data_IF_897337845514
#
_entry.id   IF_897337845514
#
_cell.length_a   1.000
_cell.length_b   1.000
_cell.length_c   1.000
_cell.angle_alpha   90.00
_cell.angle_beta   90.00
_cell.angle_gamma   90.00
#
_symmetry.space_group_name_H-M   'P 1'
#
loop_
_entity.id
_entity.type
_entity.pdbx_description
1 polymer ?
#
# COMPACT_ATOMS: atom_id res chain seq x y z
N UNK A 1 48.33 76.33 23.58
CA UNK A 1 49.59 75.87 24.44
C UNK A 1 49.55 74.58 24.55
N UNK A 2 50.30 73.32 23.65
CA UNK A 2 50.40 72.47 24.32
C UNK A 2 49.36 71.30 24.47
N UNK A 3 49.44 69.87 23.33
CA UNK A 3 49.90 68.66 23.29
C UNK A 3 49.54 67.92 25.03
N UNK A 4 49.49 66.88 25.16
CA UNK A 4 49.29 65.31 24.27
C UNK A 4 48.86 64.08 25.01
N UNK A 5 48.59 62.92 24.38
CA UNK A 5 48.29 61.36 24.36
C UNK A 5 47.35 61.25 25.56
N UNK A 6 46.14 60.43 24.35
CA UNK A 6 46.16 59.15 24.40
C UNK A 6 46.59 58.15 25.41
N UNK A 7 45.40 57.47 25.24
CA UNK A 7 44.98 55.76 25.87
C UNK A 7 43.31 55.39 25.81
N UNK A 8 43.07 55.01 25.14
CA UNK A 8 43.31 53.43 25.12
C UNK A 8 42.14 52.70 25.72
N UNK A 9 40.82 52.13 25.19
CA UNK A 9 40.31 51.57 25.74
C UNK A 9 39.24 50.77 24.31
N UNK A 10 39.86 49.89 24.14
CA UNK A 10 39.26 49.10 22.79
C UNK A 10 38.08 48.12 23.48
N UNK A 11 36.91 48.42 23.32
CA UNK A 11 35.57 47.61 23.99
C UNK A 11 35.12 45.94 22.68
N UNK A 12 36.24 45.35 23.39
CA UNK A 12 35.75 44.13 22.73
C UNK A 12 34.67 43.46 22.90
N UNK A 13 33.31 43.72 22.38
CA UNK A 13 31.92 42.64 23.25
C UNK A 13 32.64 41.26 22.61
N UNK A 14 32.62 40.84 23.98
CA UNK A 14 32.49 39.14 23.73
C UNK A 14 30.95 38.93 23.40
N UNK A 15 30.64 38.60 22.49
CA UNK A 15 29.82 38.14 21.67
C UNK A 15 29.71 36.37 22.10
N UNK A 16 29.28 36.34 23.09
CA UNK A 16 29.12 34.97 23.99
C UNK A 16 28.14 33.92 22.94
N UNK A 17 28.52 33.62 21.49
CA UNK A 17 27.62 32.96 20.97
C UNK A 17 27.61 31.58 21.73
N UNK A 18 26.70 31.56 22.24
CA UNK A 18 25.76 30.34 22.92
C UNK A 18 25.43 29.44 21.55
N UNK A 19 26.28 28.36 21.29
CA UNK A 19 25.69 27.40 20.69
C UNK A 19 25.29 26.47 20.86
N UNK A 20 23.64 27.14 20.94
CA UNK A 20 22.87 26.07 20.95
C UNK A 20 22.53 25.36 20.14
N UNK A 21 23.64 23.96 20.33
CA UNK A 21 23.20 22.94 19.71
C UNK A 21 21.69 22.18 19.48
N UNK A 22 20.77 23.04 18.39
CA UNK A 22 20.00 22.49 18.20
C UNK A 22 20.26 21.19 17.63
N UNK A 23 20.56 20.31 18.11
CA UNK A 23 19.97 18.73 18.19
C UNK A 23 18.58 18.29 17.78
N UNK A 24 18.61 18.94 16.20
CA UNK A 24 17.33 18.51 15.74
C UNK A 24 17.47 16.57 16.28
N UNK A 25 16.89 16.26 16.55
CA UNK A 25 16.59 14.35 17.60
C UNK A 25 16.12 13.45 16.40
N UNK A 26 16.39 13.18 15.10
CA UNK A 26 15.98 12.84 14.24
C UNK A 26 14.79 12.24 14.25
N UNK A 27 13.83 12.18 14.20
CA UNK A 27 12.68 11.60 14.62
C UNK A 27 12.78 9.99 14.09
N UNK A 28 13.49 9.50 13.50
CA UNK A 28 13.48 7.67 12.65
C UNK A 28 15.25 8.11 12.97
N UNK A 29 15.41 6.97 13.46
CA UNK A 29 16.94 6.57 13.70
C UNK A 29 17.35 4.77 13.52
N UNK A 30 18.59 4.78 13.28
CA UNK A 30 18.54 2.67 12.92
C UNK A 30 18.36 2.35 14.19
N UNK A 31 18.33 2.85 15.40
CA UNK A 31 17.94 2.26 16.81
C UNK A 31 16.55 1.97 16.88
N UNK A 32 15.60 3.12 16.59
CA UNK A 32 13.94 2.92 16.98
C UNK A 32 13.27 2.73 15.40
N UNK A 33 14.01 2.45 14.32
CA UNK A 33 13.00 2.11 13.27
C UNK A 33 13.86 0.42 13.10
N UNK A 34 12.50 -0.66 12.89
CA UNK A 34 13.06 -2.08 12.44
C UNK A 34 12.29 -1.82 11.02
N UNK A 35 13.09 -2.78 9.76
CA UNK A 35 12.11 -2.84 8.94
C UNK A 35 12.39 -4.52 8.74
N UNK A 36 11.16 -4.70 8.12
CA UNK A 36 10.52 -6.24 7.74
C UNK A 36 10.59 -6.30 5.92
N UNK A 37 10.83 -6.92 5.39
CA UNK A 37 10.24 -8.13 4.20
C UNK A 37 9.16 -8.47 4.44
N UNK A 38 8.15 -8.22 3.41
CA UNK A 38 6.85 -8.64 3.82
C UNK A 38 6.01 -8.60 2.20
N UNK A 39 4.89 -9.89 1.83
CA UNK A 39 4.40 -10.44 0.81
C UNK A 39 2.88 -9.56 0.33
N UNK A 40 2.72 -8.25 1.09
CA UNK A 40 1.63 -7.49 0.65
C UNK A 40 1.25 -6.95 -0.12
N UNK A 41 1.76 -7.61 -1.52
CA UNK A 41 1.47 -6.97 -2.56
C UNK A 41 -0.01 -7.21 -3.20
N UNK A 42 -0.52 -6.53 -3.70
CA UNK A 42 -1.73 -6.61 -4.35
C UNK A 42 -2.00 -7.47 -5.58
N UNK A 43 -2.41 -8.50 -5.52
CA UNK A 43 -2.98 -9.69 -6.61
C UNK A 43 -3.61 -8.97 -7.87
N UNK A 44 -4.35 -7.87 -7.88
CA UNK A 44 -5.15 -7.12 -8.90
C UNK A 44 -4.39 -6.05 -9.53
N UNK A 45 -3.08 -5.73 -8.53
CA UNK A 45 -2.44 -4.43 -9.04
C UNK A 45 -0.74 -4.35 -8.29
N UNK A 46 -0.29 -5.17 -9.08
CA UNK A 46 0.83 -5.55 -8.37
C UNK A 46 2.14 -4.85 -8.51
N UNK A 47 2.09 -3.42 -9.16
CA UNK A 47 2.75 -2.33 -8.80
C UNK A 47 2.49 -1.67 -7.27
N UNK A 48 1.44 -1.98 -6.39
CA UNK A 48 1.10 -1.80 -4.80
C UNK A 48 0.77 -2.17 -4.51
N UNK A 49 1.03 -2.19 -3.12
CA UNK A 49 0.46 -2.71 -1.49
C UNK A 49 -0.88 -2.90 -1.74
N UNK A 50 -1.27 -4.34 -0.77
CA UNK A 50 -3.10 -4.70 -0.32
C UNK A 50 -3.00 -3.91 0.28
N UNK A 51 -3.81 -2.77 1.08
CA UNK A 51 -4.19 -1.90 1.91
C UNK A 51 -5.12 -2.72 2.66
N UNK A 52 -6.42 -3.33 2.04
CA UNK A 52 -7.61 -4.50 2.40
C UNK A 52 -6.57 -5.80 3.74
N UNK A 53 -5.30 -5.98 2.71
CA UNK A 53 -4.49 -6.85 3.78
C UNK A 53 -3.77 -6.16 4.96
N UNK A 54 -3.13 -5.23 4.56
CA UNK A 54 -2.45 -4.94 5.26
C UNK A 54 -2.55 -4.30 6.91
N UNK A 55 -4.25 -3.17 6.36
CA UNK A 55 -4.64 -2.65 7.72
C UNK A 55 -5.12 -3.44 8.85
N UNK A 56 -5.50 -3.99 9.18
CA UNK A 56 -5.55 -5.00 10.29
C UNK A 56 -4.17 -5.45 11.17
N UNK A 57 -3.16 -5.43 10.61
CA UNK A 57 -2.21 -5.14 10.98
C UNK A 57 -1.75 -4.34 11.48
N UNK A 58 -1.31 -3.27 10.67
CA UNK A 58 -0.91 -1.61 10.86
C UNK A 58 -1.64 -1.14 11.83
N UNK A 59 -2.87 -1.70 12.04
CA UNK A 59 -3.73 -0.93 13.09
C UNK A 59 -3.45 -1.64 14.55
N UNK A 60 -3.44 -3.06 14.53
CA UNK A 60 -2.83 -3.92 15.73
C UNK A 60 -1.52 -3.58 16.06
N UNK A 61 -0.50 -3.52 14.85
CA UNK A 61 1.02 -2.98 15.74
C UNK A 61 0.97 -1.65 16.51
N UNK A 62 0.12 -0.42 15.68
CA UNK A 62 -0.30 0.57 16.39
C UNK A 62 -0.84 0.55 17.80
N UNK A 63 -1.65 -0.38 17.65
CA UNK A 63 -2.16 -0.78 19.99
C UNK A 63 -1.05 -1.08 20.47
N UNK A 64 -0.07 -1.71 19.99
CA UNK A 64 0.88 -2.08 21.47
C UNK A 64 1.60 -0.94 21.83
N UNK A 65 2.09 -1.34 23.17
CA UNK A 65 2.56 -0.01 24.12
C UNK A 65 4.05 0.58 23.47
N UNK A 66 5.05 -0.91 23.05
CA UNK A 66 6.12 -0.69 22.63
C UNK A 66 6.27 -0.01 21.20
N UNK A 67 5.19 0.04 20.13
CA UNK A 67 5.44 0.58 19.10
C UNK A 67 4.39 1.69 19.03
N UNK A 68 5.51 3.11 18.04
CA UNK A 68 5.01 4.07 18.05
C UNK A 68 4.21 4.02 16.79
N UNK A 69 4.53 3.90 15.96
CA UNK A 69 4.03 3.84 14.33
C UNK A 69 4.69 2.44 13.38
N UNK A 70 3.84 2.09 12.65
CA UNK A 70 4.04 0.65 11.81
C UNK A 70 3.03 1.71 10.59
N UNK A 71 4.32 1.37 9.45
CA UNK A 71 4.21 2.17 8.15
C UNK A 71 4.02 0.87 7.11
N UNK A 72 3.51 0.61 5.83
CA UNK A 72 3.31 -0.10 4.55
C UNK A 72 4.33 0.62 3.66
N UNK A 73 5.02 0.05 3.00
CA UNK A 73 5.28 1.02 1.72
C UNK A 73 4.80 0.98 0.60
N UNK A 74 4.63 1.76 -0.34
CA UNK A 74 3.80 1.96 -1.35
C UNK A 74 3.89 0.75 -2.47
N UNK A 75 5.21 -0.39 -2.37
CA UNK A 75 5.11 -1.89 -2.81
C UNK A 75 4.32 -2.82 -1.96
N UNK A 76 3.71 -2.63 -1.18
CA UNK A 76 3.60 -3.48 -0.46
C UNK A 76 4.82 -4.71 0.67
N UNK A 77 5.82 -4.39 -0.27
CA UNK A 77 7.01 -5.31 0.12
C UNK A 77 8.15 -5.04 1.42
N UNK A 78 7.54 -4.09 2.25
CA UNK A 78 8.39 -3.99 3.49
C UNK A 78 7.49 -2.74 4.58
N UNK A 79 7.53 -3.06 5.49
CA UNK A 79 6.44 -2.81 6.63
C UNK A 79 8.17 -1.98 7.95
N UNK A 80 7.58 -1.02 7.73
CA UNK A 80 8.57 -0.30 8.77
C UNK A 80 8.18 -0.01 10.55
N UNK A 81 8.62 -0.56 11.36
CA UNK A 81 7.79 0.15 12.67
C UNK A 81 8.89 0.80 13.37
N UNK A 82 8.43 1.68 14.04
CA UNK A 82 8.64 2.60 14.97
C UNK A 82 8.59 2.36 15.97
N UNK A 83 9.84 2.38 16.91
CA UNK A 83 9.62 1.83 18.26
C UNK A 83 9.75 3.07 19.58
N UNK A 84 8.23 3.20 20.38
CA UNK A 84 8.17 3.96 21.59
C UNK A 84 9.84 4.06 22.31
N UNK A 85 10.19 2.88 22.54
CA UNK A 85 11.69 2.77 23.32
C UNK A 85 12.73 1.74 22.56
N UNK A 86 13.82 1.87 23.54
CA UNK A 86 14.82 0.98 22.80
C UNK A 86 14.54 -0.53 23.50
N UNK A 87 13.63 -1.28 22.87
CA UNK A 87 13.30 -2.57 23.20
C UNK A 87 14.14 -3.12 22.42
N UNK A 88 15.13 -4.63 23.18
CA UNK A 88 16.43 -5.39 22.99
C UNK A 88 15.35 -5.85 21.90
N UNK A 89 16.35 -6.52 20.47
CA UNK A 89 15.77 -7.32 19.29
C UNK A 89 14.91 -8.58 19.23
N UNK A 90 15.38 -9.15 20.50
CA UNK A 90 14.12 -10.51 21.17
C UNK A 90 12.88 -9.90 21.34
N UNK A 91 12.60 -9.24 22.40
CA UNK A 91 11.28 -8.53 22.38
C UNK A 91 10.56 -8.12 21.29
N UNK A 92 11.57 -7.39 20.39
CA UNK A 92 10.87 -6.87 19.19
C UNK A 92 10.36 -8.15 18.50
N UNK A 93 11.05 -8.96 18.19
CA UNK A 93 10.53 -10.17 17.46
C UNK A 93 9.52 -10.90 18.16
N UNK A 94 9.64 -10.65 19.46
CA UNK A 94 8.33 -12.26 19.80
C UNK A 94 6.83 -11.23 19.96
N UNK A 95 6.97 -9.91 19.87
CA UNK A 95 5.51 -8.77 19.64
C UNK A 95 5.36 -8.84 18.17
N UNK A 96 6.48 -8.89 17.50
CA UNK A 96 6.03 -9.14 15.82
C UNK A 96 5.77 -10.75 15.11
N UNK A 97 6.36 -11.50 16.17
CA UNK A 97 5.90 -12.89 15.51
C UNK A 97 4.63 -13.30 16.11
N UNK A 98 3.56 -12.69 17.05
CA UNK A 98 2.65 -12.75 17.48
C UNK A 98 1.96 -12.61 16.26
N UNK A 99 1.42 -10.88 16.24
CA UNK A 99 0.93 -10.06 15.65
C UNK A 99 0.89 -10.76 13.93
N UNK A 100 1.97 -10.81 13.15
CA UNK A 100 2.28 -11.32 12.08
C UNK A 100 1.61 -12.27 11.07
N UNK A 101 1.69 -13.60 12.32
CA UNK A 101 1.46 -14.75 12.32
C UNK A 101 -0.03 -14.72 12.58
N UNK A 102 -0.57 -14.33 13.59
CA UNK A 102 -2.61 -13.79 13.34
C UNK A 102 -3.23 -13.35 12.41
N UNK A 103 -2.28 -12.29 12.00
CA UNK A 103 -2.46 -12.19 10.64
C UNK A 103 -1.90 -12.60 9.28
N UNK A 104 -1.35 -13.83 9.45
CA UNK A 104 -1.04 -14.60 8.66
C UNK A 104 0.21 -14.08 7.34
N UNK A 105 0.78 -13.27 7.63
CA UNK A 105 1.84 -12.43 6.95
C UNK A 105 3.10 -12.73 7.61
N UNK A 106 3.78 -13.42 6.89
CA UNK A 106 5.01 -13.77 6.48
C UNK A 106 5.76 -12.55 6.48
N UNK A 107 7.01 -12.38 7.70
CA UNK A 107 7.90 -11.38 7.64
C UNK A 107 9.23 -12.20 8.03
N UNK A 108 10.20 -11.27 7.50
CA UNK A 108 11.64 -11.35 7.78
C UNK A 108 12.64 -10.18 8.06
N UNK A 109 13.33 -9.99 8.91
CA UNK A 109 14.02 -8.37 9.60
C UNK A 109 14.83 -8.25 8.26
N UNK A 110 14.98 -7.49 8.23
CA UNK A 110 16.20 -6.51 7.21
C UNK A 110 17.29 -6.30 8.01
N UNK A 111 17.85 -7.32 8.52
CA UNK A 111 19.24 -7.46 9.20
C UNK A 111 21.16 -6.72 8.44
N UNK A 112 20.63 -6.72 7.14
CA UNK A 112 21.89 -5.99 6.39
C UNK A 112 22.22 -4.60 6.48
N UNK A 113 22.94 -4.17 7.23
CA UNK A 113 23.35 -2.82 7.52
C UNK A 113 23.08 -1.98 6.24
N UNK A 114 23.68 -2.39 5.09
CA UNK A 114 23.26 -1.44 3.77
C UNK A 114 22.12 -1.52 3.23
N UNK A 115 21.32 -2.98 3.68
CA UNK A 115 19.75 -2.59 3.16
C UNK A 115 19.23 -1.41 4.34
N UNK A 116 19.49 -2.17 5.40
CA UNK A 116 19.30 -1.02 6.95
C UNK A 116 18.99 0.37 6.61
N UNK A 117 20.35 0.70 5.98
CA UNK A 117 20.65 2.02 5.78
C UNK A 117 19.66 2.39 4.56
N UNK A 118 19.56 1.75 3.39
CA UNK A 118 18.50 2.53 2.29
C UNK A 118 17.49 2.68 2.81
N UNK A 119 16.67 1.45 3.49
CA UNK A 119 15.25 1.74 3.65
C UNK A 119 15.26 2.57 4.66
N UNK A 120 16.02 3.10 5.29
CA UNK A 120 15.68 4.11 6.75
C UNK A 120 15.88 5.87 5.68
N UNK A 121 16.59 5.63 4.48
CA UNK A 121 16.82 7.10 4.03
C UNK A 121 15.56 6.78 2.79
N UNK A 122 15.09 5.79 2.34
CA UNK A 122 13.80 5.79 1.56
C UNK A 122 12.69 5.83 2.73
N UNK A 123 12.61 5.72 3.97
CA UNK A 123 11.34 5.85 4.94
C UNK A 123 11.59 7.80 5.39
N UNK A 124 12.80 8.37 5.37
CA UNK A 124 12.83 9.49 5.82
C UNK A 124 12.70 10.64 4.73
N UNK A 125 13.17 9.71 3.57
CA UNK A 125 13.02 10.84 2.73
C UNK A 125 11.74 10.66 1.48
N UNK A 126 11.79 10.63 0.44
CA UNK A 126 10.72 11.17 -0.70
C UNK A 126 9.82 9.65 -1.05
N UNK A 127 10.48 8.56 -0.18
CA UNK A 127 9.38 7.36 -0.90
C UNK A 127 8.19 7.60 0.38
N UNK A 128 7.17 6.76 -0.53
CA UNK A 128 5.64 6.58 -0.45
C UNK A 128 5.22 5.35 0.65
N UNK A 129 4.81 6.13 1.96
CA UNK A 129 4.64 5.43 3.17
C UNK A 129 3.61 5.52 3.75
N UNK A 130 2.74 4.06 4.49
CA UNK A 130 0.99 4.58 4.29
C UNK A 130 0.79 3.53 5.96
N UNK A 131 0.55 4.46 6.56
CA UNK A 131 0.55 4.21 7.76
C UNK A 131 -0.93 3.54 8.56
N UNK A 132 -1.60 2.75 9.59
CA UNK A 132 -3.00 2.33 9.65
C UNK A 132 -3.76 2.25 8.69
N UNK A 133 -4.83 3.58 8.81
CA UNK A 133 -5.71 4.17 7.81
C UNK A 133 -5.14 4.37 6.23
N UNK A 134 -4.41 5.22 6.07
CA UNK A 134 -3.46 5.53 5.10
C UNK A 134 -3.48 4.71 4.11
N UNK A 135 -2.74 3.24 4.15
CA UNK A 135 -3.35 2.48 3.18
C UNK A 135 -4.83 2.13 2.32
N UNK A 136 -5.70 2.30 3.31
CA UNK A 136 -6.98 3.12 2.24
C UNK A 136 -6.88 3.33 1.09
N UNK A 137 -5.96 4.39 0.90
CA UNK A 137 -5.82 4.97 -0.38
C UNK A 137 -5.37 4.08 -1.32
N UNK A 138 -4.42 2.98 -0.76
CA UNK A 138 -3.89 2.13 -1.89
C UNK A 138 -4.48 1.00 -2.57
N UNK A 139 -5.97 0.62 -1.25
CA UNK A 139 -7.26 -0.07 -1.64
C UNK A 139 -8.32 0.93 -2.64
N UNK A 140 -8.37 1.91 -2.67
CA UNK A 140 -9.06 2.82 -3.95
C UNK A 140 -8.05 2.60 -4.83
N UNK A 141 -6.89 2.90 -4.88
CA UNK A 141 -6.20 2.43 -6.21
C UNK A 141 -6.36 1.73 -7.14
N UNK A 142 -6.63 0.06 -6.52
CA UNK A 142 -6.88 -1.03 -6.17
C UNK A 142 -8.13 -1.19 -7.12
N UNK A 143 -9.14 -0.58 -6.29
CA UNK A 143 -10.14 -0.38 -7.18
C UNK A 143 -10.65 -0.10 -8.35
N UNK A 144 -9.60 0.35 -8.91
CA UNK A 144 -9.38 1.70 -10.35
C UNK A 144 -9.08 0.31 -11.01
N UNK A 145 -7.69 -0.75 -10.76
CA UNK A 145 -7.23 -1.48 -11.81
C UNK A 145 -8.38 -2.97 -11.86
N UNK A 146 -8.74 -3.25 -10.82
CA UNK A 146 -10.17 -4.12 -10.78
C UNK A 146 -11.09 -3.63 -11.46
N UNK A 147 -11.35 -2.76 -11.58
CA UNK A 147 -12.38 -1.96 -12.66
C UNK A 147 -11.74 -1.83 -13.93
N UNK A 148 -11.00 -1.41 -14.58
CA UNK A 148 -10.54 -1.75 -15.76
C UNK A 148 -10.19 -2.90 -16.47
N UNK A 149 -9.65 -4.05 -15.27
CA UNK A 149 -9.55 -5.12 -15.37
C UNK A 149 -10.61 -6.16 -15.78
N UNK A 150 -12.08 -5.29 -15.35
CA UNK A 150 -13.56 -5.76 -15.53
C UNK A 150 -13.84 -5.42 -16.81
N UNK A 151 -13.61 -3.94 -17.07
CA UNK A 151 -14.52 -3.51 -17.97
C UNK A 151 -13.57 -3.77 -19.34
N UNK A 152 -12.34 -3.15 -19.26
CA UNK A 152 -11.54 -3.24 -20.40
C UNK A 152 -11.50 -4.44 -21.48
N UNK A 153 -11.55 -6.00 -20.81
CA UNK A 153 -11.81 -6.91 -21.88
C UNK A 153 -13.04 -7.02 -22.94
N UNK A 154 -14.50 -7.01 -21.87
CA UNK A 154 -15.75 -6.89 -22.43
C UNK A 154 -15.66 -5.34 -23.66
N UNK A 155 -15.52 -4.71 -23.13
CA UNK A 155 -15.26 -3.55 -24.62
C UNK A 155 -14.48 -3.91 -25.69
N UNK A 156 -13.32 -4.19 -24.88
CA UNK A 156 -12.43 -4.64 -26.38
C UNK A 156 -13.30 -5.90 -27.22
N UNK A 157 -13.80 -6.68 -26.58
CA UNK A 157 -14.81 -7.52 -27.28
C UNK A 157 -15.91 -7.12 -27.95
N UNK A 158 -16.41 -5.86 -27.59
CA UNK A 158 -17.68 -5.09 -28.24
C UNK A 158 -18.65 -6.16 -27.76
N UNK A 159 -18.55 -6.03 -26.55
CA UNK A 159 -19.87 -6.88 -25.47
C UNK A 159 -20.64 -5.48 -25.21
N UNK A 160 -19.74 -4.31 -24.77
CA UNK A 160 -20.22 -2.74 -24.64
C UNK A 160 -20.11 -2.18 -25.34
N UNK A 161 -20.74 -0.58 -25.38
CA UNK A 161 -20.30 0.42 -26.17
C UNK A 161 -18.87 1.30 -25.20
N UNK A 162 -18.65 2.33 -25.71
CA UNK A 162 -17.87 3.60 -25.09
C UNK A 162 -18.52 3.73 -24.31
N UNK A 163 -20.12 4.27 -24.49
CA UNK A 163 -20.99 5.17 -23.90
C UNK A 163 -21.58 4.40 -22.45
N UNK A 164 -21.62 2.66 -23.06
CA UNK A 164 -21.79 2.21 -21.73
C UNK A 164 -21.06 1.97 -21.04
N UNK A 165 -19.40 1.87 -21.46
CA UNK A 165 -18.94 1.79 -20.27
C UNK A 165 -17.88 3.22 -19.68
N UNK A 166 -18.58 3.74 -20.31
CA UNK A 166 -18.46 5.49 -19.23
C UNK A 166 -19.34 5.29 -17.93
N UNK A 167 -20.25 4.71 -17.90
CA UNK A 167 -21.26 4.66 -16.92
C UNK A 167 -20.89 2.99 -16.12
N UNK A 168 -20.96 2.13 -16.66
CA UNK A 168 -20.51 1.10 -16.02
C UNK A 168 -19.15 0.92 -15.19
N UNK A 169 -17.80 2.05 -15.53
CA UNK A 169 -16.81 1.85 -14.97
C UNK A 169 -16.94 2.57 -13.66
N UNK A 170 -17.27 3.94 -13.42
CA UNK A 170 -18.15 4.59 -12.23
C UNK A 170 -18.12 3.97 -11.21
N UNK A 171 -19.59 2.75 -11.70
CA UNK A 171 -20.02 1.87 -10.69
C UNK A 171 -19.52 1.17 -9.78
N UNK A 172 -19.12 0.23 -10.65
CA UNK A 172 -18.18 -0.65 -10.31
C UNK A 172 -16.62 -0.49 -9.75
N UNK A 173 -16.21 0.77 -9.93
CA UNK A 173 -14.61 1.37 -9.22
C UNK A 173 -15.20 2.14 -7.92
N UNK A 174 -16.72 2.48 -7.50
CA UNK A 174 -17.33 2.89 -6.72
C UNK A 174 -17.93 1.76 -5.51
N UNK A 175 -18.49 0.66 -6.09
CA UNK A 175 -18.82 -0.63 -5.49
C UNK A 175 -17.44 -0.91 -4.41
N UNK A 176 -15.62 -1.26 -5.30
CA UNK A 176 -14.72 -1.88 -4.97
C UNK A 176 -13.70 -0.90 -4.02
N UNK A 177 -13.68 0.85 -4.39
CA UNK A 177 -13.69 1.78 -3.15
C UNK A 177 -14.33 1.59 -1.84
N UNK A 178 -15.69 0.75 -1.65
CA UNK A 178 -16.26 0.76 -0.38
C UNK A 178 -15.86 -0.35 0.27
N UNK A 179 -15.64 -1.65 -0.72
CA UNK A 179 -15.27 -2.89 0.07
C UNK A 179 -14.41 -2.85 0.18
N UNK A 180 -13.17 -2.33 -0.62
CA UNK A 180 -11.74 -2.83 -0.19
C UNK A 180 -11.48 -1.92 1.04
N UNK A 181 -11.80 -0.86 1.58
CA UNK A 181 -11.84 -0.10 2.88
C UNK A 181 -12.27 -0.51 4.05
N UNK A 182 -13.05 -1.82 3.84
CA UNK A 182 -13.30 -2.10 5.13
C UNK A 182 -12.55 -2.92 5.69
N UNK A 183 -12.63 -3.17 7.01
CA UNK A 183 -11.70 -4.08 8.11
C UNK A 183 -12.02 -5.41 7.40
N UNK A 184 -11.04 -6.02 6.51
CA UNK A 184 -11.25 -7.15 6.49
C UNK A 184 -10.02 -8.25 6.65
N UNK A 185 -10.64 -9.43 7.41
CA UNK A 185 -9.29 -10.57 7.38
C UNK A 185 -9.12 -11.39 6.64
N UNK A 186 -7.72 -11.86 6.81
CA UNK A 186 -7.44 -12.65 5.56
C UNK A 186 -8.18 -13.84 5.41
N UNK A 187 -9.14 -14.06 6.25
CA UNK A 187 -9.99 -15.32 6.22
C UNK A 187 -11.21 -14.98 4.96
N UNK A 188 -11.92 -13.43 5.52
CA UNK A 188 -12.94 -13.34 4.43
C UNK A 188 -12.41 -12.98 3.57
N UNK A 189 -11.22 -12.00 3.30
CA UNK A 189 -11.07 -12.33 1.86
C UNK A 189 -10.71 -13.12 0.89
N UNK A 190 -10.14 -14.12 1.44
CA UNK A 190 -10.20 -15.54 0.68
C UNK A 190 -11.74 -16.32 0.73
N UNK A 191 -12.87 -16.07 1.66
CA UNK A 191 -13.84 -16.90 1.56
C UNK A 191 -14.76 -16.94 0.37
N UNK A 192 -15.14 -18.18 0.12
CA UNK A 192 -15.72 -17.76 -1.54
C UNK A 192 -17.15 -17.17 -1.58
N UNK A 193 -17.99 -17.03 -0.47
CA UNK A 193 -18.88 -16.24 -0.03
C UNK A 193 -19.00 -14.63 -0.70
N UNK A 194 -17.24 -14.31 0.10
CA UNK A 194 -17.08 -13.01 -0.11
C UNK A 194 -16.90 -12.63 -1.95
N UNK A 195 -15.96 -13.93 -2.41
CA UNK A 195 -16.01 -13.34 -3.74
C UNK A 195 -17.31 -13.48 -4.80
N UNK A 196 -17.79 -14.41 -4.50
CA UNK A 196 -19.50 -14.63 -4.63
C UNK A 196 -20.06 -13.52 -4.41
N UNK A 197 -20.04 -12.72 -3.32
CA UNK A 197 -20.58 -11.20 -3.05
C UNK A 197 -20.25 -10.11 -4.29
N UNK A 198 -19.06 -10.29 -4.23
CA UNK A 198 -18.54 -9.09 -4.97
C UNK A 198 -18.70 -9.79 -6.57
N UNK A 199 -18.29 -10.28 -6.89
CA UNK A 199 -19.18 -10.83 -8.52
C UNK A 199 -20.61 -11.00 -8.51
N UNK A 200 -21.80 -10.93 -7.46
CA UNK A 200 -22.94 -11.00 -7.93
C UNK A 200 -23.45 -9.28 -7.83
N UNK A 201 -22.90 -8.35 -7.29
CA UNK A 201 -22.77 -7.17 -7.36
C UNK A 201 -22.38 -6.44 -8.64
N UNK A 202 -20.98 -6.99 -8.95
CA UNK A 202 -20.87 -6.19 -10.78
C UNK A 202 -21.91 -6.87 -11.48
N UNK A 203 -21.89 -8.61 -11.62
CA UNK A 203 -23.33 -8.45 -12.30
C UNK A 203 -24.51 -7.66 -12.41
N UNK A 204 -25.07 -7.66 -11.30
CA UNK A 204 -25.84 -6.59 -11.36
C UNK A 204 -25.97 -5.54 -11.80
N UNK A 205 -24.43 -4.14 -11.26
CA UNK A 205 -24.17 -3.90 -12.38
C UNK A 205 -24.30 -3.87 -14.50
N UNK A 206 -23.79 -5.18 -14.36
CA UNK A 206 -23.73 -5.57 -15.65
C UNK A 206 -25.17 -5.29 -16.38
N UNK A 207 -26.06 -6.12 -15.82
CA UNK A 207 -27.57 -6.63 -15.86
C UNK A 207 -28.15 -5.07 -15.75
N UNK A 208 -27.91 -4.25 -15.01
CA UNK A 208 -28.93 -2.74 -15.13
C UNK A 208 -28.31 -1.78 -16.67
N UNK A 209 -27.19 -2.16 -16.99
CA UNK A 209 -26.87 -1.28 -18.04
C UNK A 209 -27.13 -1.91 -19.88
N UNK A 210 -26.84 -2.83 -19.45
CA UNK A 210 -26.63 -4.06 -20.49
C UNK A 210 -27.58 -5.04 -20.88
N UNK A 211 -28.37 -5.23 -19.87
CA UNK A 211 -29.58 -6.47 -19.85
C UNK A 211 -28.37 -7.93 -20.36
N UNK A 212 -29.71 -8.76 -19.10
CA UNK A 212 -29.31 -10.37 -19.06
C UNK A 212 -28.65 -10.83 -19.86
N UNK A 213 -29.20 -10.78 -21.04
CA UNK A 213 -29.02 -11.58 -22.53
C UNK A 213 -27.25 -10.83 -22.22
N UNK A 214 -26.67 -9.97 -22.70
CA UNK A 214 -25.14 -8.89 -22.83
C UNK A 214 -24.32 -9.71 -21.78
N UNK A 215 -25.13 -9.44 -20.29
CA UNK A 215 -24.61 -9.75 -19.39
C UNK A 215 -23.93 -11.37 -19.28
N UNK A 216 -24.99 -11.75 -20.11
CA UNK A 216 -24.66 -13.42 -19.91
C UNK A 216 -23.56 -13.57 -21.06
N UNK A 217 -23.15 -13.07 -21.86
CA UNK A 217 -22.18 -13.34 -22.59
C UNK A 217 -20.83 -12.95 -22.20
N UNK A 218 -20.99 -11.40 -21.36
CA UNK A 218 -20.02 -11.30 -20.30
C UNK A 218 -19.14 -12.09 -19.49
N UNK A 219 -20.32 -12.62 -19.05
CA UNK A 219 -20.08 -13.99 -17.88
C UNK A 219 -19.55 -15.24 -18.82
N UNK A 220 -19.80 -15.48 -20.13
CA UNK A 220 -19.24 -16.53 -20.36
C UNK A 220 -17.52 -15.99 -20.93
N UNK A 221 -17.65 -15.30 -21.03
CA UNK A 221 -15.90 -14.33 -21.58
C UNK A 221 -15.18 -14.42 -20.04
N UNK A 222 -15.73 -14.10 -19.13
CA UNK A 222 -15.09 -14.20 -18.37
C UNK A 222 -14.51 -15.75 -17.60
N UNK A 223 -15.58 -16.62 -17.80
CA UNK A 223 -15.10 -18.16 -17.89
C UNK A 223 -13.72 -18.77 -18.53
N UNK A 224 -14.33 -18.14 -20.05
CA UNK A 224 -13.27 -18.47 -20.74
C UNK A 224 -11.84 -18.40 -20.49
N UNK A 225 -11.89 -16.67 -20.52
CA UNK A 225 -10.81 -16.66 -19.71
C UNK A 225 -10.03 -17.20 -18.59
N UNK A 226 -10.65 -17.15 -17.56
CA UNK A 226 -10.53 -18.24 -16.30
C UNK A 226 -9.83 -19.35 -16.88
N UNK A 227 -10.66 -19.99 -17.91
CA UNK A 227 -10.07 -21.77 -17.69
C UNK A 227 -9.16 -21.12 -18.81
N UNK A 228 -8.50 -20.27 -19.86
CA UNK A 228 -7.25 -20.28 -20.62
C UNK A 228 -6.37 -20.23 -19.47
N UNK A 229 -6.39 -19.22 -18.25
CA UNK A 229 -5.40 -19.17 -17.47
C UNK A 229 -4.70 -20.50 -16.47
N UNK A 230 -6.49 -20.94 -16.53
CA UNK A 230 -5.97 -22.55 -15.23
C UNK A 230 -5.17 -23.27 -16.41
N UNK A 231 -5.43 -23.68 -17.53
CA UNK A 231 -4.85 -24.28 -18.45
C UNK A 231 -3.41 -24.10 -19.20
N UNK A 232 -2.67 -23.02 -18.69
CA UNK A 232 -1.28 -22.67 -19.24
C UNK A 232 -1.87 -22.69 -20.78
N UNK A 233 -2.83 -22.40 -21.82
CA UNK A 233 -2.21 -22.68 -22.70
C UNK A 233 -2.48 -21.63 -23.76
N UNK A 234 -1.27 -21.46 -24.30
CA UNK A 234 -0.68 -20.18 -25.46
C UNK A 234 -1.63 -20.00 -26.21
N UNK A 235 -2.72 -20.73 -26.72
CA UNK A 235 -3.27 -20.58 -27.75
C UNK A 235 -4.95 -19.88 -27.67
N UNK A 236 -5.16 -19.53 -26.44
CA UNK A 236 -6.51 -18.44 -26.27
C UNK A 236 -5.97 -16.95 -26.45
N UNK A 237 -4.89 -16.81 -26.33
CA UNK A 237 -4.44 -15.25 -26.57
C UNK A 237 -4.01 -14.62 -27.62
N UNK A 238 -4.20 -15.88 -28.74
CA UNK A 238 -3.90 -14.99 -30.54
C UNK A 238 -5.02 -14.68 -31.44
N UNK A 239 -6.12 -14.66 -30.69
CA UNK A 239 -7.32 -14.19 -31.59
C UNK A 239 -8.10 -12.59 -31.61
N UNK A 240 -7.02 -11.75 -30.90
CA UNK A 240 -7.16 -10.14 -31.28
C UNK A 240 -5.95 -9.55 -31.81
N UNK A 241 -5.08 -10.60 -32.87
CA UNK A 241 -4.25 -9.84 -33.50
C UNK A 241 -4.14 -9.23 -35.38
N UNK A 242 -5.36 -10.06 -35.27
CA UNK A 242 -5.60 -9.93 -37.16
C UNK A 242 -6.87 -9.62 -37.32
N UNK A 243 -6.90 -8.58 -37.41
CA UNK A 243 -8.07 -7.75 -37.93
C UNK A 243 -7.58 -6.30 -38.04
N UNK A 244 -6.47 -6.18 -39.24
CA UNK A 244 -6.20 -4.58 -39.91
C UNK A 244 -6.86 -4.24 -41.25
#
# INVERSE_FOLDING_TARGET
MKQLISFGCMLLSSICSCFADNKNEEKYTAENVTFYQTPLVCDAAPEIGCGSRARPLLLELEQQESIKEAWLNRLGTVIAIVWNYPANEENREMVNRTLFAKHKVTFEPISKKKKKKAQLSNFTGDGKWYRGNEVDQLSIEEAGVITNNLVSPILKESLISEEEAAVIQPEIEAFFKKELVKTWSDETLKDKKTYENWRSAVKEIYTKHIGEERTAKVAELYKKQQECKEQKKDSCCKKSKNES
#
